data_IF_007004345844
#
_entry.id   IF_007004345844
#
_cell.length_a   1.000
_cell.length_b   1.000
_cell.length_c   1.000
_cell.angle_alpha   90.00
_cell.angle_beta   90.00
_cell.angle_gamma   90.00
#
_symmetry.space_group_name_H-M   'P 1'
#
loop_
_entity.id
_entity.type
_entity.pdbx_description
1 polymer ?
#
# COMPACT_ATOMS: atom_id res chain seq x y z
N UNK A 1 -3.35 -12.29 0.87
CA UNK A 1 -4.62 -11.45 0.91
C UNK A 1 -4.42 -10.22 -0.29
N UNK A 2 -3.42 -9.37 -0.08
CA UNK A 2 -3.32 -8.42 -0.94
C UNK A 2 -3.04 -8.94 -2.44
N UNK A 3 -2.48 -10.01 -2.63
CA UNK A 3 -2.33 -10.25 -3.70
C UNK A 3 -3.38 -11.18 -4.80
N UNK A 4 -3.51 -12.01 -3.70
CA UNK A 4 -5.39 -12.36 -4.37
C UNK A 4 -6.70 -11.33 -4.32
N UNK A 5 -6.77 -10.48 -3.56
CA UNK A 5 -7.42 -9.28 -3.50
C UNK A 5 -7.54 -8.88 -5.00
N UNK A 6 -6.02 -8.36 -5.44
CA UNK A 6 -5.61 -7.63 -6.45
C UNK A 6 -5.65 -8.60 -8.06
N UNK A 7 -5.45 -9.68 -7.50
CA UNK A 7 -5.80 -11.02 -8.93
C UNK A 7 -7.30 -10.75 -9.13
N UNK A 8 -8.61 -10.87 -8.35
CA UNK A 8 -9.68 -11.00 -8.10
C UNK A 8 -10.00 -9.82 -9.03
N UNK A 9 -9.51 -8.57 -8.67
CA UNK A 9 -10.17 -7.25 -9.45
C UNK A 9 -9.49 -7.21 -10.99
N UNK A 10 -8.46 -7.46 -10.86
CA UNK A 10 -7.81 -7.38 -12.38
C UNK A 10 -8.06 -8.52 -13.26
N UNK A 11 -8.66 -9.42 -12.69
CA UNK A 11 -8.92 -10.93 -13.21
C UNK A 11 -7.90 -11.48 -14.61
N UNK A 12 -8.33 -12.33 -15.58
CA UNK A 12 -7.46 -13.32 -16.03
C UNK A 12 -6.18 -12.47 -17.11
N UNK A 13 -6.59 -11.20 -17.38
CA UNK A 13 -5.79 -10.58 -17.90
C UNK A 13 -4.50 -10.26 -17.61
N UNK A 14 -4.41 -10.10 -16.25
CA UNK A 14 -3.26 -10.04 -15.55
C UNK A 14 -2.61 -11.14 -14.64
N UNK A 15 -2.93 -12.33 -15.01
CA UNK A 15 -2.65 -13.81 -14.64
C UNK A 15 -0.85 -13.82 -15.38
N UNK A 16 -0.18 -14.41 -14.16
CA UNK A 16 1.07 -14.18 -14.33
C UNK A 16 2.17 -13.10 -14.48
N UNK A 17 1.06 -11.65 -14.40
CA UNK A 17 2.41 -10.90 -14.27
C UNK A 17 2.52 -10.32 -13.01
N UNK A 18 3.70 -9.75 -12.84
CA UNK A 18 4.28 -9.47 -11.76
C UNK A 18 2.98 -8.29 -10.51
N UNK A 19 2.47 -9.35 -9.72
CA UNK A 19 1.79 -8.07 -8.99
C UNK A 19 3.00 -7.32 -7.82
N UNK A 20 3.90 -8.49 -7.23
CA UNK A 20 4.85 -7.13 -6.19
C UNK A 20 6.40 -8.20 -6.48
N UNK A 21 7.62 -7.73 -7.26
CA UNK A 21 8.84 -7.98 -6.78
C UNK A 21 9.69 -7.33 -5.74
N UNK A 22 9.54 -8.20 -5.11
CA UNK A 22 10.93 -7.23 -3.32
C UNK A 22 12.54 -7.30 -4.03
N UNK A 23 12.64 -6.15 -4.00
CA UNK A 23 14.10 -5.65 -3.69
C UNK A 23 14.36 -5.70 -2.61
N UNK A 24 15.93 -6.36 -2.04
CA UNK A 24 16.61 -6.50 -1.14
C UNK A 24 17.91 -5.95 -1.27
N UNK A 25 18.75 -5.73 -0.21
CA UNK A 25 19.94 -5.38 -0.42
C UNK A 25 21.00 -5.97 -0.94
N UNK A 26 22.05 -5.54 -0.84
CA UNK A 26 23.60 -6.22 -1.68
C UNK A 26 23.51 -7.36 -1.47
N UNK A 27 23.46 -7.35 -0.14
CA UNK A 27 23.59 -9.07 0.60
C UNK A 27 22.78 -10.10 0.88
N UNK A 28 21.44 -9.53 -0.07
CA UNK A 28 20.06 -10.74 0.28
C UNK A 28 19.56 -10.72 -1.34
N UNK A 29 20.57 -10.80 -1.98
CA UNK A 29 20.27 -11.24 -3.72
C UNK A 29 19.64 -12.35 -4.20
N UNK A 30 20.20 -13.36 -3.35
CA UNK A 30 19.34 -14.79 -3.42
C UNK A 30 17.53 -14.24 -2.94
N UNK A 31 17.46 -14.07 -2.44
CA UNK A 31 16.10 -13.51 -1.83
C UNK A 31 15.09 -12.09 -2.70
N UNK A 32 16.11 -11.95 -3.24
CA UNK A 32 15.71 -10.50 -4.31
C UNK A 32 15.20 -11.73 -5.21
N UNK A 33 16.07 -12.49 -5.79
CA UNK A 33 15.89 -13.50 -7.39
C UNK A 33 14.76 -14.30 -7.04
N UNK A 34 14.10 -14.75 -5.94
CA UNK A 34 13.04 -15.43 -5.48
C UNK A 34 11.37 -14.52 -5.10
N UNK A 35 12.14 -13.21 -5.31
CA UNK A 35 11.07 -12.56 -4.53
C UNK A 35 10.03 -12.25 -4.95
N UNK A 36 9.21 -12.75 -5.82
CA UNK A 36 8.39 -12.81 -7.47
C UNK A 36 7.30 -12.99 -6.82
N UNK A 37 6.46 -12.20 -7.13
CA UNK A 37 4.69 -12.58 -6.78
C UNK A 37 4.08 -11.95 -7.93
N UNK A 38 3.61 -13.45 -8.25
CA UNK A 38 2.69 -13.17 -9.53
C UNK A 38 1.18 -12.86 -9.64
N UNK A 39 0.40 -12.18 -9.90
CA UNK A 39 -0.86 -12.38 -9.64
C UNK A 39 -1.52 -13.70 -10.67
N UNK A 40 -2.53 -14.13 -10.27
CA UNK A 40 -2.90 -15.38 -10.29
C UNK A 40 -4.60 -15.77 -10.50
N UNK A 41 -5.40 -16.58 -11.79
CA UNK A 41 -6.29 -17.04 -11.70
C UNK A 41 -6.35 -17.99 -10.23
N UNK A 42 -5.68 -18.26 -9.60
CA UNK A 42 -5.75 -18.76 -8.89
C UNK A 42 -5.21 -18.91 -6.94
N UNK A 43 -6.01 -19.54 -5.92
CA UNK A 43 -5.12 -19.27 -4.55
C UNK A 43 -3.55 -19.84 -4.61
N UNK A 44 -2.65 -18.95 -4.52
CA UNK A 44 -1.37 -19.29 -4.73
C UNK A 44 -0.49 -19.57 -2.60
N UNK A 45 -1.55 -19.24 -1.92
CA UNK A 45 -0.75 -19.31 -0.50
C UNK A 45 -1.91 -19.35 0.22
N UNK A 46 -1.98 -20.46 0.98
CA UNK A 46 -2.91 -20.49 1.95
C UNK A 46 -3.10 -19.47 3.27
N UNK A 47 -4.84 -18.57 3.31
CA UNK A 47 -4.80 -18.03 4.46
C UNK A 47 -6.17 -18.94 5.31
N UNK A 48 -5.80 -18.99 6.30
CA UNK A 48 -6.85 -19.23 7.33
C UNK A 48 -7.55 -20.66 6.75
N UNK A 49 -7.17 -21.85 6.06
CA UNK A 49 -7.62 -22.62 6.10
C UNK A 49 -9.22 -23.02 5.37
N UNK A 50 -9.74 -21.64 5.00
CA UNK A 50 -10.89 -21.79 4.00
C UNK A 50 -10.91 -22.19 2.79
N UNK A 51 -9.37 -21.46 2.11
CA UNK A 51 -9.11 -21.94 0.25
C UNK A 51 -7.89 -22.22 0.49
N UNK A 52 -7.59 -23.55 -0.36
CA UNK A 52 -6.33 -24.08 -0.30
C UNK A 52 -5.80 -23.42 -1.81
N UNK A 53 -4.48 -23.56 -1.60
CA UNK A 53 -3.55 -23.41 -2.89
C UNK A 53 -3.99 -24.20 -4.13
N UNK A 54 -4.46 -23.52 -5.13
CA UNK A 54 -4.95 -23.79 -6.45
C UNK A 54 -6.79 -23.43 -6.74
N UNK A 55 -7.13 -23.44 -5.85
CA UNK A 55 -8.66 -23.01 -5.78
C UNK A 55 -8.38 -21.73 -6.60
N UNK A 56 -9.69 -22.03 -7.14
CA UNK A 56 -9.85 -20.38 -8.44
C UNK A 56 -10.39 -19.49 -7.79
N UNK A 57 -9.61 -18.31 -7.98
CA UNK A 57 -10.00 -16.86 -7.51
C UNK A 57 -11.36 -16.61 -8.45
N UNK A 58 -12.54 -16.27 -7.96
CA UNK A 58 -13.28 -15.46 -8.49
C UNK A 58 -12.91 -14.03 -9.25
N UNK A 59 -13.71 -13.70 -10.58
CA UNK A 59 -12.41 -12.25 -11.30
C UNK A 59 -14.27 -11.83 -11.46
N UNK A 60 -13.74 -10.32 -11.27
CA UNK A 60 -14.31 -9.00 -11.37
C UNK A 60 -14.02 -8.50 -12.71
N UNK A 61 -12.44 -8.23 -13.06
CA UNK A 61 -12.09 -8.10 -14.41
C UNK A 61 -12.40 -6.30 -14.58
N UNK A 62 -12.12 -6.05 -13.46
CA UNK A 62 -12.61 -4.27 -13.32
C UNK A 62 -11.10 -3.36 -14.23
N UNK A 63 -11.78 -2.34 -15.03
CA UNK A 63 -11.01 -1.92 -15.59
C UNK A 63 -10.87 -0.30 -14.55
N UNK A 64 -11.48 -0.33 -13.99
CA UNK A 64 -11.53 0.69 -12.57
C UNK A 64 -12.03 0.03 -11.74
N UNK A 65 -10.90 0.73 -10.27
CA UNK A 65 -11.55 0.65 -9.24
C UNK A 65 -11.40 1.80 -8.38
N UNK A 66 -12.48 2.17 -7.64
CA UNK A 66 -12.11 3.21 -6.75
C UNK A 66 -11.84 2.82 -5.18
N UNK A 67 -10.64 3.49 -4.48
CA UNK A 67 -10.36 3.19 -3.33
C UNK A 67 -10.41 3.85 -2.35
N UNK A 68 -10.91 4.12 -1.43
CA UNK A 68 -11.39 5.37 0.15
C UNK A 68 -9.69 4.90 0.72
N UNK A 69 -9.23 6.05 0.80
CA UNK A 69 -7.83 6.15 1.14
C UNK A 69 -7.97 7.15 2.42
N UNK A 70 -7.07 6.82 3.53
CA UNK A 70 -6.58 7.61 4.57
C UNK A 70 -5.12 7.69 4.62
N UNK A 71 -4.62 8.95 5.65
CA UNK A 71 -2.97 8.71 6.20
C UNK A 71 -2.89 7.39 6.37
N UNK A 72 -3.82 6.38 6.93
CA UNK A 72 -3.87 5.16 7.57
C UNK A 72 -3.66 3.74 6.92
N UNK A 73 -3.68 4.68 5.51
CA UNK A 73 -3.65 3.22 4.10
C UNK A 73 -2.17 2.89 4.53
N UNK A 74 -1.52 2.33 4.56
CA UNK A 74 -0.23 1.80 4.55
C UNK A 74 -0.30 0.60 3.70
N UNK A 75 1.49 -0.11 3.66
CA UNK A 75 1.90 -1.55 3.86
C UNK A 75 0.85 -2.52 2.14
N UNK A 76 0.30 -3.51 2.75
CA UNK A 76 -0.37 -4.13 1.80
C UNK A 76 -1.31 -3.59 0.99
N UNK A 77 -2.08 -2.18 1.70
CA UNK A 77 -2.97 -2.26 1.11
C UNK A 77 -2.89 -1.39 -0.01
N UNK A 78 -1.20 -0.31 -0.24
CA UNK A 78 -0.69 0.20 -0.80
C UNK A 78 -0.08 -0.53 -1.81
N UNK A 79 0.09 -1.68 -1.42
CA UNK A 79 0.44 -2.61 -2.95
C UNK A 79 -0.51 -3.43 -3.87
N UNK A 80 -1.41 -3.06 -3.05
CA UNK A 80 -2.58 -3.25 -3.91
C UNK A 80 -3.30 -2.37 -5.10
N UNK A 81 -2.57 -1.39 -4.59
CA UNK A 81 -3.13 0.20 -5.63
C UNK A 81 -1.93 0.00 -6.29
N UNK A 82 -0.47 -0.38 -5.94
CA UNK A 82 0.76 -0.20 -6.66
C UNK A 82 0.46 -1.18 -7.76
N UNK A 83 0.29 -2.90 -7.31
CA UNK A 83 0.12 -3.29 -8.13
C UNK A 83 -0.93 -3.34 -9.45
N UNK A 84 -1.78 -3.11 -9.26
CA UNK A 84 -3.35 -2.89 -10.37
C UNK A 84 -2.44 -2.00 -11.45
N UNK A 85 -2.05 -0.57 -10.82
CA UNK A 85 -1.40 0.23 -11.86
C UNK A 85 -0.74 -0.91 -12.46
N UNK A 86 0.19 -0.83 -12.10
CA UNK A 86 1.23 -1.93 -13.12
C UNK A 86 0.69 -2.87 -13.45
N UNK A 87 -0.66 -3.59 -13.73
CA UNK A 87 -1.48 -4.25 -14.76
C UNK A 87 -2.39 -3.35 -15.35
N UNK A 88 -2.60 -2.32 -15.53
CA UNK A 88 -3.20 -0.72 -16.41
C UNK A 88 -4.72 -0.90 -15.96
N UNK A 89 -5.16 -1.11 -14.70
CA UNK A 89 -6.00 -0.99 -14.17
C UNK A 89 -6.29 0.52 -13.42
N UNK A 90 -7.39 1.64 -14.20
CA UNK A 90 -7.60 2.52 -13.38
C UNK A 90 -7.82 2.98 -11.90
N UNK A 91 -6.97 2.87 -11.17
CA UNK A 91 -6.93 3.08 -9.50
C UNK A 91 -7.26 4.50 -8.79
N UNK A 92 -8.43 4.72 -8.86
CA UNK A 92 -8.86 6.23 -8.61
C UNK A 92 -8.84 6.17 -6.78
N UNK A 93 -8.45 7.75 -6.31
CA UNK A 93 -8.93 7.29 -4.41
C UNK A 93 -9.29 8.48 -4.22
N UNK A 94 -10.06 8.35 -3.18
CA UNK A 94 -10.73 9.17 -2.94
C UNK A 94 -10.32 9.32 -1.26
N UNK A 95 -10.20 10.62 -0.66
CA UNK A 95 -10.22 10.51 0.54
C UNK A 95 -8.83 12.11 0.80
N UNK A 96 -7.47 11.23 1.80
CA UNK A 96 -6.14 11.32 1.89
C UNK A 96 -4.93 11.08 1.30
N UNK A 97 -3.93 11.16 1.05
CA UNK A 97 -2.59 10.78 0.68
C UNK A 97 -2.55 9.40 1.57
N UNK A 98 -1.73 8.50 1.41
CA UNK A 98 -1.94 7.45 2.21
C UNK A 98 -0.18 7.58 2.37
N UNK A 99 -0.11 6.66 3.20
CA UNK A 99 1.04 6.74 4.49
C UNK A 99 2.73 6.98 3.70
N UNK A 100 2.38 5.55 2.71
CA UNK A 100 4.02 6.01 2.07
C UNK A 100 4.41 4.99 2.49
N UNK A 101 4.67 3.60 2.20
CA UNK A 101 5.32 2.27 3.20
C UNK A 101 5.67 1.63 1.43
N UNK A 102 6.38 1.98 0.65
CA UNK A 102 6.79 0.41 -0.14
C UNK A 102 8.05 -0.32 0.38
N UNK A 103 8.00 -0.27 1.82
CA UNK A 103 8.77 -1.19 2.09
C UNK A 103 8.10 -2.63 2.95
N UNK A 104 8.91 -3.79 3.14
CA UNK A 104 8.13 -4.78 4.39
C UNK A 104 9.64 -5.30 4.94
N UNK A 105 9.05 -5.84 5.35
CA UNK A 105 10.24 -7.21 6.61
C UNK A 105 9.10 -8.54 6.27
N UNK A 106 10.44 -9.41 7.31
CA UNK A 106 9.86 -10.42 7.66
C UNK A 106 10.15 -10.45 9.16
N UNK A 107 9.31 -11.24 9.74
CA UNK A 107 8.89 -11.56 11.62
C UNK A 107 10.15 -11.94 11.84
N UNK A 108 10.80 -12.01 12.72
CA UNK A 108 11.75 -12.30 13.54
C UNK A 108 11.82 -12.67 14.98
N UNK A 109 11.44 -13.69 15.70
CA UNK A 109 11.61 -13.43 17.46
C UNK A 109 12.66 -14.32 17.85
N UNK A 110 12.71 -13.06 19.00
CA UNK A 110 13.79 -12.96 19.62
C UNK A 110 13.86 -12.79 20.95
N UNK A 111 13.83 -13.59 21.98
CA UNK A 111 14.16 -13.67 23.59
C UNK A 111 12.42 -13.26 23.62
N UNK A 112 11.11 -12.67 23.07
CA UNK A 112 10.13 -12.82 23.68
C UNK A 112 9.50 -11.51 22.91
N UNK A 113 10.42 -10.91 22.09
CA UNK A 113 10.20 -9.88 21.58
C UNK A 113 10.09 -9.95 19.89
N UNK A 114 9.52 -9.40 19.33
CA UNK A 114 9.01 -9.68 17.77
C UNK A 114 9.74 -8.75 16.77
N UNK A 115 10.72 -8.67 16.07
CA UNK A 115 11.17 -7.58 15.44
C UNK A 115 10.86 -7.77 13.73
N UNK A 116 10.50 -6.36 13.67
CA UNK A 116 10.47 -6.14 12.10
C UNK A 116 11.04 -5.51 11.46
N UNK A 117 12.31 -5.74 10.96
CA UNK A 117 13.36 -4.82 10.53
C UNK A 117 12.99 -4.60 8.93
N UNK A 118 13.35 -3.43 8.67
CA UNK A 118 13.07 -3.49 7.00
C UNK A 118 13.42 -4.05 6.36
N UNK A 119 13.19 -4.54 5.12
CA UNK A 119 14.65 -5.88 4.24
C UNK A 119 14.55 -5.56 3.15
N UNK A 120 13.11 -4.93 2.41
CA UNK A 120 12.88 -4.48 1.12
C UNK A 120 11.99 -3.86 0.63
N UNK A 121 12.48 -3.52 -0.71
CA UNK A 121 11.30 -2.43 -1.23
C UNK A 121 10.67 -3.22 -2.36
N UNK A 122 8.70 -2.76 -2.83
CA UNK A 122 8.26 -3.10 -3.59
C UNK A 122 8.11 -2.56 -4.72
N UNK A 123 8.20 -3.77 -6.00
CA UNK A 123 7.83 -2.78 -7.54
C UNK A 123 6.93 -3.58 -8.02
N UNK A 124 6.02 -2.98 -8.70
CA UNK A 124 5.18 -3.71 -9.46
C UNK A 124 5.56 -4.16 -11.06
N UNK A 125 4.50 -4.42 -11.88
CA UNK A 125 4.94 -5.17 -13.22
C UNK A 125 5.03 -4.05 -14.13
N UNK A 126 5.49 -2.74 -13.91
CA UNK A 126 6.36 -1.60 -14.57
C UNK A 126 7.21 -1.22 -14.10
N UNK A 127 7.50 -1.80 -12.94
CA UNK A 127 9.00 -1.60 -12.13
C UNK A 127 9.15 -0.31 -11.25
N UNK A 128 7.62 -0.04 -11.02
CA UNK A 128 7.11 1.15 -10.24
C UNK A 128 7.59 1.23 -8.58
N UNK A 129 8.25 1.46 -7.47
CA UNK A 129 8.22 1.08 -6.17
C UNK A 129 8.09 2.54 -5.42
N UNK A 130 8.46 3.53 -6.03
CA UNK A 130 8.96 4.35 -5.53
C UNK A 130 7.57 5.44 -5.09
N UNK A 131 6.99 5.67 -4.08
CA UNK A 131 5.55 5.50 -3.20
C UNK A 131 6.01 5.65 -1.97
N UNK A 132 6.82 6.59 -1.28
CA UNK A 132 7.28 6.97 -0.05
C UNK A 132 6.83 7.98 0.22
N UNK A 133 6.11 8.66 -0.32
CA UNK A 133 5.74 9.89 -0.03
C UNK A 133 3.56 9.80 -0.30
N UNK A 134 3.44 8.19 -0.39
CA UNK A 134 2.20 8.06 -0.87
C UNK A 134 1.68 8.29 -1.98
N UNK A 135 0.22 7.83 -2.03
CA UNK A 135 -0.70 7.98 -3.30
C UNK A 135 -1.52 9.04 -3.11
N UNK A 136 -0.94 9.81 -3.96
CA UNK A 136 -2.10 11.54 -3.89
C UNK A 136 -3.72 10.98 -4.20
N UNK A 137 -4.80 11.19 -3.32
CA UNK A 137 -6.06 11.25 -3.64
C UNK A 137 -5.89 11.73 -5.20
N UNK A 138 -7.27 11.48 -5.95
CA UNK A 138 -8.33 11.99 -7.12
C UNK A 138 -8.68 13.39 -6.61
N UNK A 139 -9.56 13.02 -5.05
CA UNK A 139 -10.53 13.92 -4.93
C UNK A 139 -9.96 14.32 -2.91
N UNK A 140 -9.76 15.06 -2.88
CA UNK A 140 -9.55 15.32 -1.39
C UNK A 140 -10.68 15.06 -0.50
N UNK A 141 -11.18 13.93 0.29
CA UNK A 141 -12.19 14.75 1.60
C UNK A 141 -11.74 14.00 2.49
N UNK A 142 -12.58 14.19 3.56
CA UNK A 142 -12.32 13.81 4.71
C UNK A 142 -13.46 12.83 5.24
N UNK A 143 -12.66 11.99 6.22
CA UNK A 143 -13.53 10.61 6.44
C UNK A 143 -14.95 11.45 7.03
N UNK A 144 -16.18 10.70 7.49
CA UNK A 144 -16.92 11.55 8.23
C UNK A 144 -17.53 9.97 9.10
N UNK A 145 -17.63 10.38 10.05
CA UNK A 145 -18.02 9.37 11.24
C UNK A 145 -19.12 9.34 12.20
N UNK A 146 -19.99 10.18 11.04
CA UNK A 146 -21.68 10.89 11.24
C UNK A 146 -22.49 9.58 10.56
N UNK A 147 -22.30 8.58 9.44
CA UNK A 147 -22.72 7.73 8.76
C UNK A 147 -22.26 5.99 8.75
N UNK A 148 -22.73 5.23 8.84
CA UNK A 148 -22.33 3.83 8.45
C UNK A 148 -21.43 3.58 7.55
N UNK A 149 -20.59 2.40 7.52
CA UNK A 149 -20.14 2.24 6.29
C UNK A 149 -21.07 1.79 5.20
N UNK A 150 -20.82 1.76 4.04
CA UNK A 150 -21.55 1.54 2.88
C UNK A 150 -22.87 2.62 2.69
N UNK A 151 -23.50 3.30 3.73
CA UNK A 151 -24.06 4.67 3.46
C UNK A 151 -23.56 5.16 2.05
N UNK A 152 -24.56 5.65 1.46
CA UNK A 152 -24.42 6.02 0.32
C UNK A 152 -24.06 8.05 0.71
N UNK A 153 -24.85 8.42 1.45
CA UNK A 153 -24.33 9.28 2.09
C UNK A 153 -22.38 9.67 2.95
N UNK A 154 -22.40 8.55 3.36
CA UNK A 154 -20.90 8.91 3.90
C UNK A 154 -19.86 9.58 3.14
N UNK A 155 -19.02 10.18 3.52
CA UNK A 155 -18.58 11.79 2.99
C UNK A 155 -17.49 11.04 1.78
N UNK A 156 -16.94 9.83 1.91
CA UNK A 156 -15.57 9.50 0.99
C UNK A 156 -16.55 7.94 0.10
N UNK A 157 -17.68 7.56 0.27
CA UNK A 157 -18.54 7.10 -0.57
C UNK A 157 -18.95 7.72 -1.47
N UNK A 158 -19.93 8.79 -1.05
CA UNK A 158 -20.65 9.86 -1.84
C UNK A 158 -19.86 10.52 -3.00
N UNK A 159 -18.55 11.16 -2.55
CA UNK A 159 -17.34 11.48 -3.27
C UNK A 159 -17.44 10.32 -4.68
N UNK A 160 -16.70 9.34 -4.06
CA UNK A 160 -16.28 8.21 -5.32
C UNK A 160 -17.74 8.02 -6.40
N UNK A 161 -18.92 8.25 -5.68
CA UNK A 161 -20.09 7.91 -6.36
C UNK A 161 -20.45 8.92 -7.39
N UNK A 162 -19.64 10.33 -6.77
CA UNK A 162 -20.25 11.50 -7.56
C UNK A 162 -18.87 11.32 -8.97
N UNK A 163 -17.94 11.34 -8.20
CA UNK A 163 -16.96 11.44 -9.68
C UNK A 163 -16.51 10.25 -10.17
N UNK A 164 -17.36 9.12 -9.83
CA UNK A 164 -17.72 8.17 -10.77
C UNK A 164 -18.82 8.40 -11.97
N UNK A 165 -20.01 9.55 -11.63
CA UNK A 165 -20.96 10.01 -12.91
C UNK A 165 -20.44 10.77 -13.20
N UNK A 166 -20.22 12.37 -12.52
CA UNK A 166 -19.64 13.03 -13.09
C UNK A 166 -17.84 13.19 -13.63
N UNK A 167 -17.10 13.10 -13.18
CA UNK A 167 -15.66 12.83 -13.40
C UNK A 167 -15.07 14.41 -12.41
N UNK A 168 -16.06 14.82 -11.45
CA UNK A 168 -15.52 16.08 -10.74
C UNK A 168 -15.52 15.61 -8.96
N UNK A 169 -14.75 16.44 -8.20
CA UNK A 169 -14.38 16.20 -6.85
C UNK A 169 -15.82 16.89 -6.27
N UNK A 170 -16.14 16.59 -5.49
CA UNK A 170 -16.80 17.45 -4.36
C UNK A 170 -16.40 18.61 -4.03
N UNK A 171 -17.61 19.91 -4.15
CA UNK A 171 -16.93 21.57 -3.68
C UNK A 171 -16.36 20.79 -2.38
N UNK A 172 -15.40 21.52 -2.14
CA UNK A 172 -14.65 21.47 -0.82
C UNK A 172 -15.27 22.19 -0.11
N UNK A 173 -16.51 22.04 0.78
CA UNK A 173 -16.44 22.45 2.08
C UNK A 173 -14.98 22.54 2.91
N UNK A 174 -14.83 23.61 2.95
CA UNK A 174 -13.77 23.76 3.69
C UNK A 174 -13.06 23.37 5.10
N UNK A 175 -12.89 22.18 4.92
CA UNK A 175 -12.37 22.13 6.40
C UNK A 175 -10.96 22.12 6.50
N UNK A 176 -10.54 23.21 6.84
CA UNK A 176 -9.13 23.80 7.07
C UNK A 176 -8.59 22.32 7.15
N UNK A 177 -7.35 22.47 6.20
CA UNK A 177 -6.34 21.32 6.10
C UNK A 177 -5.21 21.79 7.63
N UNK A 178 -5.64 20.66 8.49
CA UNK A 178 -4.34 21.91 9.28
C UNK A 178 -3.22 20.77 9.02
N UNK A 179 -2.13 21.99 8.24
CA UNK A 179 -1.14 22.07 7.61
C UNK A 179 -0.32 21.19 9.18
N UNK A 180 -0.17 20.04 9.36
CA UNK A 180 1.05 19.54 10.19
C UNK A 180 2.05 19.93 9.28
N UNK A 181 2.91 20.96 8.80
CA UNK A 181 4.05 21.16 8.35
C UNK A 181 5.34 20.05 8.94
N UNK A 182 5.40 19.16 8.53
CA UNK A 182 6.74 18.19 9.11
C UNK A 182 7.62 19.13 8.18
N UNK A 183 8.79 20.12 9.17
CA UNK A 183 9.04 20.33 8.71
C UNK A 183 10.46 19.35 8.44
N UNK A 184 11.28 18.92 7.58
CA UNK A 184 12.15 17.83 7.39
C UNK A 184 13.66 18.83 7.93
N UNK A 185 14.24 18.71 8.94
CA UNK A 185 15.66 19.02 9.17
C UNK A 185 16.94 18.59 7.80
N UNK A 186 17.00 19.72 7.75
CA UNK A 186 17.90 20.04 6.53
C UNK A 186 19.22 18.88 6.97
N UNK A 187 19.63 18.16 6.46
CA UNK A 187 21.12 17.18 6.82
C UNK A 187 22.34 17.57 6.48
N UNK A 188 22.57 18.61 7.48
CA UNK A 188 24.04 18.98 7.43
C UNK A 188 24.56 18.12 8.78
N UNK A 189 25.44 17.31 8.10
CA UNK A 189 26.01 15.76 8.84
C UNK A 189 26.07 16.27 10.58
N UNK A 190 25.67 15.23 10.96
CA UNK A 190 25.18 14.96 12.23
C UNK A 190 26.68 14.24 13.43
N UNK A 191 27.67 15.49 13.51
CA UNK A 191 28.61 14.68 14.57
C UNK A 191 27.77 14.59 15.72
N UNK A 192 27.79 13.37 16.39
CA UNK A 192 27.05 12.60 17.33
C UNK A 192 27.93 13.23 18.36
N UNK A 193 27.88 14.47 18.93
CA UNK A 193 28.27 14.77 20.63
C UNK A 193 27.12 14.87 21.49
N UNK A 194 27.38 13.08 22.17
CA UNK A 194 26.36 13.04 23.36
C UNK A 194 25.76 11.52 23.15
N UNK A 195 25.82 10.75 23.92
CA UNK A 195 25.20 9.86 23.85
C UNK A 195 23.20 9.48 24.28
N UNK A 196 22.48 9.14 23.38
CA UNK A 196 21.22 9.66 24.01
C UNK A 196 20.92 7.74 24.46
N UNK A 197 20.42 7.54 25.29
CA UNK A 197 19.72 6.69 26.00
C UNK A 197 18.50 6.36 25.54
N UNK A 198 17.92 5.44 24.26
CA UNK A 198 17.02 5.06 24.02
C UNK A 198 16.95 3.73 24.11
N UNK A 199 15.82 2.94 24.01
CA UNK A 199 16.01 1.41 24.77
C UNK A 199 15.92 1.19 23.27
N UNK A 200 16.48 0.10 22.37
CA UNK A 200 16.32 -0.99 21.04
C UNK A 200 16.72 -0.36 19.68
N UNK A 201 18.09 0.70 19.81
CA UNK A 201 18.78 0.55 18.78
C UNK A 201 20.29 0.51 18.78
N UNK A 202 20.58 -0.49 18.65
CA UNK A 202 22.33 -0.67 17.76
C UNK A 202 22.42 -0.98 16.45
N UNK A 203 22.91 0.30 15.99
CA UNK A 203 23.72 0.61 15.07
C UNK A 203 24.60 -0.53 15.04
N UNK A 204 24.82 -1.27 14.14
CA UNK A 204 25.98 -2.37 14.01
C UNK A 204 26.85 -1.76 12.38
N UNK A 205 27.86 -0.70 12.86
CA UNK A 205 28.31 -0.38 11.56
C UNK A 205 29.77 -1.24 11.10
N UNK A 206 30.01 -1.04 10.30
CA UNK A 206 31.79 -1.48 9.97
C UNK A 206 31.70 -0.96 8.59
#
# INVERSE_FOLDING_TARGET
VAEALASMVAGPSADGKVFERLQFNDKRTADTADGTFPFSTQVLYSAGGKYSPGDTLPALSLPRLYVLTTDSTCSASESVINSLRGVDVNVVLIGSTTCGKPYGFTRRDNCGEALYPIEFQGFNNKGFGDYANGFAPSCTVGDDFEHALGDPAESMLSAALLHMSTGQCPATSSVAARDVARSAPAVTGLQLTGRPVIPGRVLLGH
#
